data_IF_325854851809
#
_entry.id   IF_325854851809
#
_cell.length_a   1.000
_cell.length_b   1.000
_cell.length_c   1.000
_cell.angle_alpha   90.00
_cell.angle_beta   90.00
_cell.angle_gamma   90.00
#
_symmetry.space_group_name_H-M   'P 1'
#
loop_
_entity.id
_entity.type
_entity.pdbx_description
1 polymer ?
#
# COMPACT_ATOMS: atom_id res chain seq x y z
N UNK A 1 -38.23 8.15 -2.09
CA UNK A 1 -36.76 8.29 -2.28
C UNK A 1 -36.30 7.38 -3.74
N UNK A 2 -35.09 8.22 -4.02
CA UNK A 2 -34.48 7.50 -5.17
C UNK A 2 -33.81 6.04 -4.56
N UNK A 3 -34.52 4.92 -5.62
CA UNK A 3 -34.33 3.65 -5.14
C UNK A 3 -32.74 3.59 -5.43
N UNK A 4 -31.76 3.24 -4.87
CA UNK A 4 -30.26 2.95 -5.05
C UNK A 4 -30.49 1.40 -5.06
N UNK A 5 -29.70 0.87 -6.61
CA UNK A 5 -29.63 -0.88 -6.51
C UNK A 5 -29.22 -1.25 -5.31
N UNK A 6 -29.14 -2.26 -4.37
CA UNK A 6 -28.40 -2.63 -3.39
C UNK A 6 -27.05 -2.91 -4.09
N UNK A 7 -26.97 -3.32 -5.06
CA UNK A 7 -24.98 -3.72 -6.12
C UNK A 7 -24.61 -2.52 -5.81
N UNK A 8 -24.86 -1.10 -6.13
CA UNK A 8 -24.63 -0.08 -5.42
C UNK A 8 -24.10 0.16 -4.38
N UNK A 9 -24.40 -0.20 -3.00
CA UNK A 9 -24.27 -0.06 -1.68
C UNK A 9 -23.16 -1.25 -1.54
N UNK A 10 -22.91 -2.51 -1.79
CA UNK A 10 -22.06 -3.40 -1.71
C UNK A 10 -20.98 -3.02 -2.30
N UNK A 11 -20.91 -2.35 -3.89
CA UNK A 11 -19.88 -1.87 -4.05
C UNK A 11 -18.82 -0.89 -3.59
N UNK A 12 -19.36 0.04 -3.21
CA UNK A 12 -19.56 1.49 -2.26
C UNK A 12 -18.78 0.72 -1.25
N UNK A 13 -19.27 -0.27 -0.45
CA UNK A 13 -18.51 -0.42 1.01
C UNK A 13 -16.99 -1.23 0.77
N UNK A 14 -17.12 -2.27 -0.39
CA UNK A 14 -15.71 -2.74 -0.75
C UNK A 14 -15.09 -1.74 -1.32
N UNK A 15 -15.11 -1.13 -1.72
CA UNK A 15 -13.93 0.37 -2.26
C UNK A 15 -13.86 1.02 -1.10
N UNK A 16 -14.43 1.22 -0.11
CA UNK A 16 -14.33 2.08 1.71
C UNK A 16 -13.65 1.22 2.22
N UNK A 17 -13.25 -0.01 2.08
CA UNK A 17 -12.78 -0.94 2.85
C UNK A 17 -11.40 -1.20 2.34
N UNK A 18 -11.44 -1.38 0.48
CA UNK A 18 -10.19 -1.28 -0.02
C UNK A 18 -9.32 0.14 0.21
N UNK A 19 -9.87 1.36 0.55
CA UNK A 19 -9.66 2.61 0.51
C UNK A 19 -8.83 2.27 2.04
N UNK A 20 -9.43 1.79 3.37
CA UNK A 20 -9.20 1.98 4.34
C UNK A 20 -8.01 1.03 4.80
N UNK A 21 -8.11 0.11 4.06
CA UNK A 21 -6.94 -0.70 4.31
C UNK A 21 -5.18 -0.05 3.66
N UNK A 22 -5.55 0.50 2.78
CA UNK A 22 -4.74 1.37 1.60
C UNK A 22 -3.94 2.27 2.89
N UNK A 23 -5.26 3.20 3.39
CA UNK A 23 -4.76 3.87 4.28
C UNK A 23 -3.83 3.47 5.17
N UNK A 24 -4.42 2.20 6.18
CA UNK A 24 -3.29 1.97 7.28
C UNK A 24 -1.89 1.74 7.25
N UNK A 25 -1.96 0.59 5.72
CA UNK A 25 -0.84 0.87 4.99
C UNK A 25 0.32 1.84 5.13
N UNK A 26 -0.57 2.81 4.20
CA UNK A 26 0.31 3.70 4.29
C UNK A 26 0.58 4.45 5.38
N UNK A 27 -0.02 4.81 6.47
CA UNK A 27 0.33 5.23 7.80
C UNK A 27 1.17 4.18 8.57
N UNK A 28 1.32 2.76 8.24
CA UNK A 28 2.06 2.10 8.80
C UNK A 28 3.59 2.76 8.07
N UNK A 29 3.75 2.32 7.10
CA UNK A 29 4.98 3.30 6.30
C UNK A 29 5.23 4.11 6.43
N UNK A 30 4.57 5.20 7.11
CA UNK A 30 4.95 6.84 7.54
C UNK A 30 5.80 6.65 8.64
N UNK A 31 5.10 5.83 9.50
CA UNK A 31 5.50 5.54 10.73
C UNK A 31 7.07 4.61 10.40
N UNK A 32 6.99 4.01 10.10
CA UNK A 32 8.10 3.25 9.70
C UNK A 32 9.99 4.06 9.14
N UNK A 33 9.62 4.75 8.13
CA UNK A 33 9.92 6.41 7.35
C UNK A 33 10.58 7.17 8.75
N UNK A 34 9.71 7.36 9.28
CA UNK A 34 10.08 8.70 10.46
C UNK A 34 11.39 7.47 11.56
N UNK A 35 11.04 6.38 12.03
CA UNK A 35 11.58 5.55 12.93
C UNK A 35 13.29 5.62 11.61
N UNK A 36 12.93 5.05 10.94
CA UNK A 36 14.84 5.31 9.75
C UNK A 36 14.92 6.65 9.61
N UNK A 37 14.33 7.53 9.60
CA UNK A 37 14.81 8.68 9.65
C UNK A 37 15.51 9.22 11.42
N UNK A 38 14.43 8.63 12.30
CA UNK A 38 15.61 8.75 13.45
C UNK A 38 16.85 7.50 13.83
N UNK A 39 17.09 6.61 13.25
CA UNK A 39 18.44 5.93 13.14
C UNK A 39 19.00 6.28 12.11
N UNK A 40 19.18 6.96 11.33
CA UNK A 40 19.74 7.36 9.95
C UNK A 40 21.06 7.90 10.25
N UNK A 41 21.53 8.70 11.68
CA UNK A 41 23.23 9.24 12.01
C UNK A 41 23.43 7.61 12.43
N UNK A 42 22.93 6.59 13.07
CA UNK A 42 23.43 5.19 13.81
C UNK A 42 23.36 3.64 12.63
N UNK A 43 22.76 4.15 11.85
CA UNK A 43 22.78 3.08 10.65
C UNK A 43 23.90 3.21 9.46
N UNK A 44 24.30 2.05 8.73
CA UNK A 44 25.04 1.96 7.88
C UNK A 44 23.94 2.29 6.63
N UNK A 45 24.83 2.84 5.52
CA UNK A 45 23.78 3.06 4.16
C UNK A 45 23.19 1.94 3.93
N UNK A 46 23.82 1.11 3.39
CA UNK A 46 23.06 -0.44 3.14
C UNK A 46 21.71 -0.73 3.59
N UNK A 47 21.87 -0.93 4.79
CA UNK A 47 20.75 -0.87 5.88
C UNK A 47 19.30 -0.37 5.83
N UNK A 48 19.78 1.30 5.60
CA UNK A 48 19.13 2.14 5.53
C UNK A 48 18.43 1.68 4.31
N UNK A 49 18.64 1.39 3.16
CA UNK A 49 18.54 1.63 1.24
C UNK A 49 17.66 0.37 1.35
N UNK A 50 18.01 -1.06 2.33
CA UNK A 50 17.50 -2.68 2.55
C UNK A 50 15.86 -2.21 3.10
N UNK A 51 15.88 -1.67 4.21
CA UNK A 51 14.24 -0.73 5.08
C UNK A 51 13.93 -0.14 4.25
N UNK A 52 13.77 0.76 3.37
CA UNK A 52 13.80 1.33 2.67
C UNK A 52 12.78 0.84 1.18
N UNK A 53 13.38 -0.18 0.53
CA UNK A 53 13.24 -1.01 -0.26
C UNK A 53 12.26 -2.08 0.22
N UNK A 54 12.47 -2.35 1.29
CA UNK A 54 11.11 -3.18 2.06
C UNK A 54 9.66 -2.32 2.17
N UNK A 55 9.80 -1.41 2.94
CA UNK A 55 8.60 -0.54 2.57
C UNK A 55 8.18 -0.64 1.71
N UNK A 56 8.85 0.08 0.72
CA UNK A 56 8.48 0.22 -0.50
C UNK A 56 7.46 -1.09 -1.57
N UNK A 57 8.31 -2.17 -0.88
CA UNK A 57 7.30 -3.37 -1.51
C UNK A 57 6.27 -3.96 -0.94
N UNK A 58 6.08 -3.49 0.76
CA UNK A 58 4.97 -3.81 1.44
C UNK A 58 3.75 -2.87 1.09
N UNK A 59 4.27 -1.41 0.27
CA UNK A 59 3.47 -0.70 0.01
C UNK A 59 2.95 -0.97 -1.73
N UNK A 60 3.57 -1.57 -2.23
CA UNK A 60 3.23 -1.93 -3.93
C UNK A 60 2.41 -3.20 -3.84
N UNK A 61 2.80 -4.11 -2.42
CA UNK A 61 1.57 -5.45 -2.45
C UNK A 61 0.10 -4.94 -1.79
N UNK A 62 0.38 -4.21 -0.81
CA UNK A 62 -1.10 -3.14 -0.55
C UNK A 62 -1.70 -3.06 -1.41
N UNK A 63 -1.29 -1.44 -2.20
CA UNK A 63 -1.93 -1.13 -3.47
C UNK A 63 -2.33 -2.30 -4.35
N UNK A 64 -1.73 -3.25 -4.53
CA UNK A 64 -2.36 -4.43 -5.65
C UNK A 64 -1.38 -4.02 -6.55
N UNK A 65 0.01 -3.58 -6.48
CA UNK A 65 -0.16 -3.23 -7.49
C UNK A 65 1.29 -4.31 -8.37
N UNK A 66 1.90 -4.85 -7.46
CA UNK A 66 2.14 -6.58 -7.83
C UNK A 66 1.20 -7.18 -8.78
N UNK A 67 0.02 -6.89 -9.08
CA UNK A 67 -1.33 -8.09 -9.65
C UNK A 67 -0.99 -7.75 -11.13
N UNK A 68 -0.67 -5.99 -10.99
CA UNK A 68 -1.28 -5.29 -12.11
C UNK A 68 0.00 -5.69 -13.21
N UNK A 69 0.91 -5.35 -13.16
CA UNK A 69 2.27 -6.09 -13.18
C UNK A 69 2.13 -7.23 -14.53
N UNK A 70 2.05 -8.45 -13.15
CA UNK A 70 2.01 -9.51 -13.76
C UNK A 70 1.04 -9.96 -14.74
N UNK A 71 0.08 -9.43 -14.53
CA UNK A 71 -1.59 -9.59 -15.69
C UNK A 71 -0.61 -9.04 -17.00
N UNK A 72 0.00 -7.72 -17.12
CA UNK A 72 0.48 -7.38 -17.90
C UNK A 72 1.10 -7.42 -18.90
N UNK A 73 2.42 -8.77 -18.21
CA UNK A 73 3.50 -9.36 -18.75
C UNK A 73 2.70 -10.61 -19.12
N UNK A 74 1.75 -11.06 -18.86
CA UNK A 74 0.77 -12.31 -19.77
C UNK A 74 0.17 -11.78 -20.33
N UNK A 75 -0.03 -10.66 -20.80
CA UNK A 75 -0.95 -10.10 -21.83
C UNK A 75 -0.46 -9.58 -23.14
N UNK A 76 1.18 -9.90 -22.77
CA UNK A 76 2.41 -9.45 -24.05
C UNK A 76 2.91 -10.84 -24.61
#
# INVERSE_FOLDING_TARGET
>A
MPQVPAEFIDRAHEIEEKYDDIRASVRVATDDLRQLAATLHTEDHDSIYDALVDIAKALERDAGIHRANTQQKEAE
#
